data_IF_820792266287
#
_entry.id   IF_820792266287
#
_cell.length_a   1.000
_cell.length_b   1.000
_cell.length_c   1.000
_cell.angle_alpha   90.00
_cell.angle_beta   90.00
_cell.angle_gamma   90.00
#
_symmetry.space_group_name_H-M   'P 1'
#
loop_
_entity.id
_entity.type
_entity.pdbx_description
1 polymer ?
#
# COMPACT_ATOMS: atom_id res chain seq x y z
N UNK A 1 -5.71 -12.55 21.87
CA UNK A 1 -4.81 -13.01 20.37
C UNK A 1 -3.89 -12.03 19.80
N UNK A 2 -4.38 -11.06 19.59
CA UNK A 2 -3.39 -9.47 18.56
C UNK A 2 -3.51 -8.77 20.00
N UNK A 3 -3.03 -9.13 20.89
CA UNK A 3 -2.42 -7.77 21.63
C UNK A 3 -0.96 -7.32 21.91
N UNK A 4 -0.20 -8.10 20.84
CA UNK A 4 1.19 -7.77 20.42
C UNK A 4 1.19 -6.90 19.25
N UNK A 5 -0.21 -6.07 18.76
CA UNK A 5 0.42 -5.89 17.17
C UNK A 5 -0.24 -4.51 17.41
N UNK A 6 0.90 -3.42 16.53
CA UNK A 6 0.43 -2.12 16.48
C UNK A 6 -0.93 -2.00 16.23
N UNK A 7 -1.55 -0.14 16.27
CA UNK A 7 -3.07 -0.25 15.62
C UNK A 7 -2.95 0.99 14.64
N UNK A 8 -3.60 0.48 13.72
CA UNK A 8 -3.45 2.19 12.38
C UNK A 8 -5.01 2.61 12.48
N UNK A 9 -5.49 3.63 12.98
CA UNK A 9 -6.66 4.59 13.00
C UNK A 9 -6.88 5.27 11.93
N UNK A 10 -7.93 4.76 10.62
CA UNK A 10 -7.82 5.48 9.62
C UNK A 10 -9.67 6.93 9.81
N UNK A 11 -9.32 7.48 10.04
CA UNK A 11 -10.57 8.73 9.90
C UNK A 11 -10.52 8.97 8.35
N UNK A 12 -12.03 8.88 7.67
CA UNK A 12 -12.27 9.23 6.26
C UNK A 12 -13.58 9.48 5.78
N UNK A 13 -13.79 10.43 4.92
CA UNK A 13 -14.93 10.78 4.96
C UNK A 13 -16.32 9.24 4.22
N UNK A 14 -16.81 8.62 5.16
CA UNK A 14 -17.59 7.68 4.47
C UNK A 14 -18.29 7.79 3.18
N UNK A 15 -18.61 8.85 2.78
CA UNK A 15 -18.76 8.89 1.36
C UNK A 15 -17.62 9.30 0.31
N UNK A 16 -16.51 9.30 0.37
CA UNK A 16 -15.50 9.27 -0.67
C UNK A 16 -15.34 7.74 -0.44
N UNK A 17 -15.37 6.70 0.61
CA UNK A 17 -14.88 5.34 0.78
C UNK A 17 -16.22 4.86 -0.25
N UNK A 18 -17.69 5.00 0.58
CA UNK A 18 -18.45 3.90 0.45
C UNK A 18 -19.90 4.44 -0.60
N UNK A 19 -20.08 6.01 -1.07
CA UNK A 19 -20.78 5.94 -1.89
C UNK A 19 -21.19 5.20 -3.14
N UNK A 20 -22.49 4.82 -3.25
CA UNK A 20 -23.01 4.01 -4.42
C UNK A 20 -22.48 4.34 -5.97
N UNK A 21 -22.61 5.38 -5.98
CA UNK A 21 -22.34 6.06 -6.96
C UNK A 21 -20.79 6.60 -7.73
N UNK A 22 -19.86 6.45 -6.45
CA UNK A 22 -18.18 7.10 -6.85
C UNK A 22 -17.62 6.72 -5.61
N UNK A 23 -18.05 5.90 -4.69
CA UNK A 23 -17.30 6.00 -3.74
C UNK A 23 -16.13 4.64 -3.91
N UNK A 24 -15.26 5.33 -3.77
CA UNK A 24 -13.96 4.59 -3.95
C UNK A 24 -13.13 3.07 -3.63
N UNK A 25 -14.10 2.64 -2.68
CA UNK A 25 -13.86 1.05 -2.37
C UNK A 25 -15.01 -0.13 -2.73
N UNK A 26 -15.98 0.99 -3.25
CA UNK A 26 -17.52 -0.38 -3.35
C UNK A 26 -17.20 -1.09 -5.24
N UNK A 27 -18.06 -1.37 -5.53
CA UNK A 27 -18.08 -1.78 -7.07
C UNK A 27 -19.26 -0.72 -7.51
N UNK A 28 -20.16 -0.23 -6.95
CA UNK A 28 -20.27 0.86 -7.55
C UNK A 28 -21.74 0.49 -8.67
N UNK A 29 -22.81 1.75 -9.04
CA UNK A 29 -23.90 1.51 -10.17
C UNK A 29 -23.51 0.83 -11.13
N UNK A 30 -22.19 1.43 -11.97
CA UNK A 30 -21.43 0.95 -13.20
C UNK A 30 -21.22 -0.34 -13.05
N UNK A 31 -20.38 -1.35 -12.27
CA UNK A 31 -20.12 -2.28 -12.41
C UNK A 31 -21.88 -3.48 -12.60
N UNK A 32 -22.85 -2.88 -11.68
CA UNK A 32 -23.73 -3.54 -11.79
C UNK A 32 -24.40 -3.36 -13.12
N UNK A 33 -24.64 -2.23 -13.85
CA UNK A 33 -25.09 -2.02 -15.03
C UNK A 33 -24.59 -2.75 -15.96
N UNK A 34 -23.24 -3.04 -16.25
CA UNK A 34 -22.33 -3.84 -16.85
C UNK A 34 -22.32 -5.11 -16.41
N UNK A 35 -22.69 -5.64 -15.27
CA UNK A 35 -23.14 -7.38 -15.39
C UNK A 35 -24.35 -7.67 -15.88
N UNK A 36 -25.31 -6.42 -15.81
CA UNK A 36 -26.90 -6.91 -16.14
C UNK A 36 -26.92 -6.91 -17.49
N UNK A 37 -25.65 -5.91 -18.31
CA UNK A 37 -26.11 -6.12 -19.50
C UNK A 37 -24.97 -6.88 -20.24
N UNK A 38 -24.18 -8.11 -19.46
CA UNK A 38 -23.31 -8.87 -20.27
C UNK A 38 -22.13 -8.24 -20.71
N UNK A 39 -21.45 -6.77 -20.22
CA UNK A 39 -20.54 -6.22 -20.92
C UNK A 39 -19.70 -5.63 -19.88
N UNK A 40 -19.46 -6.85 -18.68
CA UNK A 40 -18.39 -6.31 -17.60
C UNK A 40 -17.10 -5.91 -17.84
N UNK A 41 -16.26 -5.17 -17.99
CA UNK A 41 -15.07 -4.85 -17.65
C UNK A 41 -14.16 -4.67 -16.88
N UNK A 42 -13.00 -4.87 -16.51
CA UNK A 42 -11.87 -5.19 -15.66
C UNK A 42 -12.08 -3.35 -14.84
N UNK A 43 -12.24 -2.85 -15.81
CA UNK A 43 -12.87 -1.31 -14.83
C UNK A 43 -13.98 -0.86 -14.48
N UNK A 44 -15.18 -1.38 -14.50
CA UNK A 44 -16.92 -1.37 -14.51
C UNK A 44 -16.80 -0.71 -13.10
N UNK A 45 -15.56 -1.23 -11.88
CA UNK A 45 -15.74 -1.10 -10.61
C UNK A 45 -15.41 0.57 -10.70
N UNK A 46 -16.33 1.21 -9.18
CA UNK A 46 -15.55 2.08 -8.96
C UNK A 46 -14.26 2.01 -8.58
N UNK A 47 -13.86 1.35 -7.71
CA UNK A 47 -12.28 0.88 -7.07
C UNK A 47 -11.37 1.12 -7.92
N UNK A 48 -11.79 0.49 -9.37
CA UNK A 48 -10.59 0.91 -10.29
C UNK A 48 -10.59 2.18 -10.69
N UNK A 49 -11.54 3.03 -11.08
CA UNK A 49 -11.51 4.51 -11.48
C UNK A 49 -11.26 5.41 -10.19
N UNK A 50 -11.60 4.96 -8.71
CA UNK A 50 -10.85 6.06 -7.80
C UNK A 50 -9.93 6.72 -7.70
N UNK A 51 -10.07 8.12 -7.08
CA UNK A 51 -9.00 8.66 -6.64
C UNK A 51 -7.97 9.17 -5.71
N UNK A 52 -7.83 10.04 -5.38
CA UNK A 52 -7.24 10.60 -3.76
C UNK A 52 -8.55 11.22 -2.84
N UNK A 53 -8.06 10.65 -1.50
CA UNK A 53 -9.22 11.10 -0.89
C UNK A 53 -8.24 11.69 0.23
N UNK A 54 -8.68 12.74 1.18
CA UNK A 54 -8.07 13.22 2.30
C UNK A 54 -8.49 12.01 3.64
N UNK A 55 -7.88 11.77 4.60
CA UNK A 55 -7.61 10.97 5.44
C UNK A 55 -6.25 11.35 6.40
N UNK A 56 -7.30 11.01 7.85
CA UNK A 56 -6.23 11.33 9.23
C UNK A 56 -6.30 10.36 9.67
N UNK A 57 -4.69 10.15 10.24
CA UNK A 57 -4.27 8.37 10.45
C UNK A 57 -3.40 8.88 12.02
N UNK A 58 -3.97 7.90 12.83
CA UNK A 58 -3.28 7.52 14.23
C UNK A 58 -2.75 6.52 14.11
N UNK A 59 -1.52 6.06 14.78
CA UNK A 59 -0.85 5.16 14.76
C UNK A 59 -0.24 4.40 16.47
N UNK A 60 -0.49 3.36 16.78
CA UNK A 60 -0.42 3.41 18.14
C UNK A 60 0.65 1.54 18.29
N UNK A 61 1.71 2.11 19.37
CA UNK A 61 2.61 0.64 18.87
C UNK A 61 1.31 -0.21 19.83
N UNK A 62 1.88 -1.34 19.96
CA UNK A 62 1.20 -2.74 20.76
C UNK A 62 0.91 -2.29 22.17
N UNK A 63 1.67 -1.61 22.77
CA UNK A 63 1.60 -1.00 23.67
C UNK A 63 0.23 0.39 24.17
N UNK A 64 -0.59 0.62 22.97
CA UNK A 64 -1.04 1.40 22.98
C UNK A 64 -0.61 2.69 22.86
N UNK A 65 0.43 3.06 23.20
CA UNK A 65 1.09 4.37 22.83
C UNK A 65 0.30 4.87 21.66
N UNK A 66 0.34 5.91 21.69
CA UNK A 66 0.09 6.64 20.02
C UNK A 66 1.29 7.79 19.97
N UNK A 67 1.63 6.94 18.81
CA UNK A 67 3.46 7.36 18.27
C UNK A 67 3.32 8.19 17.14
N UNK A 68 1.86 8.21 16.10
CA UNK A 68 2.33 9.34 15.02
C UNK A 68 0.67 9.58 14.57
N UNK A 69 0.38 10.69 14.64
CA UNK A 69 -0.82 11.52 14.24
C UNK A 69 -0.77 12.42 13.07
N UNK A 70 -1.51 12.12 12.36
CA UNK A 70 -1.30 13.39 10.63
C UNK A 70 -2.27 12.93 9.85
N UNK A 71 -2.41 14.64 9.15
CA UNK A 71 -2.88 14.19 7.58
C UNK A 71 -2.15 13.30 6.38
N UNK A 72 -2.83 13.08 6.01
CA UNK A 72 -2.19 12.13 4.89
C UNK A 72 -3.13 11.94 3.72
N UNK A 73 -2.66 12.05 1.96
CA UNK A 73 -3.60 11.67 0.97
C UNK A 73 -3.84 9.90 0.98
N UNK A 74 -4.97 9.63 1.05
CA UNK A 74 -5.06 8.10 0.67
C UNK A 74 -5.51 7.57 -0.84
N UNK A 75 -5.25 6.70 -0.97
CA UNK A 75 -5.56 6.38 -2.21
C UNK A 75 -6.01 4.53 -2.13
N UNK A 76 -6.61 4.13 -3.25
CA UNK A 76 -6.15 2.45 -3.27
C UNK A 76 -4.75 2.52 -4.20
N UNK A 77 -4.31 1.45 -3.81
CA UNK A 77 -2.68 0.84 -4.59
C UNK A 77 -3.74 0.10 -5.78
N UNK A 78 -3.24 0.57 -7.09
CA UNK A 78 -4.01 -0.49 -8.26
C UNK A 78 -2.39 -1.19 -8.41
N UNK A 79 -2.74 -2.27 -7.85
CA UNK A 79 -1.43 -2.79 -8.32
C UNK A 79 -2.21 -4.56 -8.53
N UNK A 80 -3.05 -4.70 -8.96
CA UNK A 80 -4.39 -5.86 -9.21
C UNK A 80 -4.79 -6.45 -8.46
N UNK A 81 -4.50 -6.14 -6.79
CA UNK A 81 -5.10 -6.59 -5.78
C UNK A 81 -6.34 -5.86 -5.24
N UNK A 82 -7.35 -5.05 -6.02
CA UNK A 82 -8.96 -4.41 -5.96
C UNK A 82 -9.71 -5.33 -5.77
N UNK A 83 -9.71 -5.90 -6.66
CA UNK A 83 -10.75 -7.01 -6.24
C UNK A 83 -11.25 -8.11 -5.69
N UNK A 84 -10.02 -7.95 -4.59
CA UNK A 84 -10.25 -8.79 -3.07
C UNK A 84 -11.25 -7.88 -2.10
N UNK A 85 -12.17 -8.13 -1.19
CA UNK A 85 -12.44 -7.63 -0.34
C UNK A 85 -11.54 -6.74 0.79
N UNK A 86 -10.62 -7.42 1.11
CA UNK A 86 -9.44 -6.29 1.42
C UNK A 86 -8.79 -5.50 0.57
N UNK A 87 -8.69 -4.42 0.28
CA UNK A 87 -8.14 -3.84 -0.56
C UNK A 87 -6.97 -3.23 0.06
N UNK A 88 -5.82 -2.91 -0.43
CA UNK A 88 -4.22 -2.24 -0.30
C UNK A 88 -4.53 -0.78 -0.59
N UNK A 89 -4.33 0.06 0.71
CA UNK A 89 -4.26 1.38 0.54
C UNK A 89 -2.96 2.13 0.46
N UNK A 90 -2.49 3.24 -0.21
CA UNK A 90 -1.48 3.94 -0.13
C UNK A 90 -1.62 5.54 0.39
N UNK A 91 -0.90 5.49 1.37
CA UNK A 91 -0.99 6.91 2.10
C UNK A 91 0.34 7.82 1.84
N UNK A 92 0.43 9.01 1.15
CA UNK A 92 1.28 10.15 0.59
C UNK A 92 0.94 11.10 1.45
N UNK A 93 1.92 12.13 1.61
CA UNK A 93 1.91 13.04 2.35
C UNK A 93 1.49 13.51 4.00
N UNK A 94 2.05 12.27 4.63
CA UNK A 94 2.18 12.16 5.78
C UNK A 94 3.40 12.98 6.41
N UNK A 95 3.64 13.55 7.68
CA UNK A 95 4.60 14.59 7.92
C UNK A 95 5.42 13.28 8.71
N UNK A 96 6.65 14.59 8.26
CA UNK A 96 8.01 13.38 8.62
C UNK A 96 7.97 12.80 10.43
N UNK A 97 7.75 11.55 10.89
CA UNK A 97 8.19 11.39 12.37
C UNK A 97 9.81 11.55 12.82
N UNK A 98 9.53 12.30 13.69
CA UNK A 98 11.51 12.42 14.43
C UNK A 98 11.90 10.63 14.44
N UNK A 99 12.85 10.86 14.16
CA UNK A 99 13.85 9.67 13.75
C UNK A 99 13.58 8.67 15.56
N UNK A 100 13.50 9.53 16.77
CA UNK A 100 13.15 8.50 18.26
C UNK A 100 11.69 8.54 18.36
N UNK A 101 10.80 8.48 17.66
CA UNK A 101 9.47 8.70 18.33
C UNK A 101 8.94 7.15 18.08
N UNK A 102 8.88 6.11 16.84
CA UNK A 102 8.51 4.56 16.81
C UNK A 102 9.18 3.60 16.31
N UNK A 103 8.96 2.36 16.41
CA UNK A 103 9.72 1.77 16.08
C UNK A 103 9.49 1.48 14.35
N UNK A 104 8.35 2.14 13.75
CA UNK A 104 8.11 2.24 12.38
C UNK A 104 8.61 3.83 11.82
N UNK A 105 9.50 4.39 12.56
CA UNK A 105 10.53 5.25 12.06
C UNK A 105 10.57 5.52 10.42
N UNK A 106 11.43 4.44 10.20
CA UNK A 106 11.90 3.95 8.88
C UNK A 106 10.86 3.34 7.36
N UNK A 107 9.54 3.18 8.03
CA UNK A 107 8.52 2.86 6.98
C UNK A 107 7.69 4.46 7.09
N UNK A 108 7.72 5.25 7.74
CA UNK A 108 6.93 6.71 7.65
C UNK A 108 8.26 7.71 7.22
N UNK A 109 9.28 7.59 7.42
CA UNK A 109 10.12 8.53 7.37
C UNK A 109 10.20 9.22 6.11
N UNK A 110 9.73 9.12 5.01
CA UNK A 110 9.33 9.50 3.22
C UNK A 110 8.44 9.84 3.14
N UNK A 111 7.14 10.40 3.93
CA UNK A 111 5.95 10.41 3.85
C UNK A 111 5.21 9.60 3.10
N UNK A 112 5.38 8.68 2.79
CA UNK A 112 5.10 7.39 2.05
C UNK A 112 4.74 6.32 2.37
N UNK A 113 3.35 5.72 2.99
CA UNK A 113 3.38 3.94 3.44
C UNK A 113 2.20 3.30 3.08
N UNK A 114 2.41 1.92 3.09
CA UNK A 114 1.96 0.98 2.53
C UNK A 114 0.80 0.28 2.95
N UNK A 115 -0.48 0.51 3.03
CA UNK A 115 -1.60 -0.98 4.15
C UNK A 115 -1.65 -1.95 2.84
N UNK A 116 -0.76 -2.82 3.10
CA UNK A 116 -1.04 -4.34 2.03
C UNK A 116 -2.48 -5.05 2.81
N UNK A 117 -3.28 -5.09 2.11
CA UNK A 117 -4.27 -5.89 2.08
C UNK A 117 -3.97 -7.92 2.30
N UNK A 118 -3.03 -8.01 1.38
CA UNK A 118 -2.46 -9.01 1.17
C UNK A 118 -3.01 -10.08 -0.20
N UNK A 119 -3.85 -9.06 -1.10
CA UNK A 119 -3.99 -10.02 -2.23
C UNK A 119 -4.14 -11.22 -2.54
N UNK A 120 -3.30 -11.75 -2.82
CA UNK A 120 -3.58 -13.37 -3.29
C UNK A 120 -3.17 -14.44 -1.78
N UNK A 121 -2.44 -13.51 -0.62
CA UNK A 121 -2.13 -14.26 0.08
C UNK A 121 -3.31 -13.46 1.59
N UNK A 122 -4.08 -13.43 1.41
CA UNK A 122 -5.32 -12.11 1.86
C UNK A 122 -5.39 -12.85 3.17
N UNK A 123 -5.53 -14.38 3.77
CA UNK A 123 -5.98 -15.34 4.55
C UNK A 123 -4.57 -15.28 5.80
N UNK A 124 -3.47 -15.51 5.14
CA UNK A 124 -2.41 -15.72 5.91
C UNK A 124 -1.68 -14.49 6.07
N UNK A 125 -1.47 -14.16 5.43
CA UNK A 125 -0.13 -12.63 5.02
C UNK A 125 0.71 -13.14 5.46
N UNK A 126 1.33 -14.24 5.23
CA UNK A 126 2.70 -14.42 5.84
C UNK A 126 3.60 -14.58 4.67
N UNK A 127 3.51 -14.75 3.70
CA UNK A 127 4.26 -15.17 2.55
C UNK A 127 5.24 -14.35 1.98
N UNK A 128 4.57 -12.98 2.61
CA UNK A 128 5.62 -11.64 1.78
C UNK A 128 6.99 -11.46 3.31
N UNK A 129 6.13 -11.73 4.35
CA UNK A 129 6.71 -11.53 5.63
C UNK A 129 8.35 -12.68 5.77
N UNK A 130 7.78 -14.05 5.21
CA UNK A 130 8.32 -14.90 5.11
C UNK A 130 9.51 -14.87 3.85
N UNK A 131 9.34 -14.06 3.02
CA UNK A 131 10.25 -14.10 1.69
C UNK A 131 11.36 -12.85 1.68
N UNK A 132 10.86 -12.03 3.00
CA UNK A 132 11.35 -10.73 3.21
C UNK A 132 12.24 -11.67 4.44
N UNK A 133 11.99 -12.29 5.15
CA UNK A 133 12.99 -13.48 6.26
C UNK A 133 14.37 -14.17 5.33
N UNK A 134 13.78 -14.35 4.68
CA UNK A 134 14.66 -15.57 3.89
C UNK A 134 15.36 -15.01 3.28
N UNK A 135 15.12 -13.86 2.53
CA UNK A 135 15.86 -13.14 1.41
C UNK A 135 17.19 -11.71 2.17
N UNK A 136 16.50 -11.46 3.17
CA UNK A 136 17.65 -10.57 4.38
C UNK A 136 19.08 -11.24 4.04
N UNK A 137 18.79 -12.36 4.74
CA UNK A 137 19.55 -13.30 4.60
C UNK A 137 20.90 -13.38 3.42
N UNK A 138 20.40 -13.43 2.38
CA UNK A 138 20.38 -14.06 1.36
C UNK A 138 21.55 -13.37 0.19
N UNK A 139 20.78 -11.60 0.11
CA UNK A 139 20.79 -11.13 -0.51
C UNK A 139 20.99 -9.63 -0.18
N UNK A 140 21.36 -8.54 -1.21
CA UNK A 140 21.83 -7.58 -0.77
C UNK A 140 20.44 -6.74 -1.32
N UNK A 141 19.15 -7.39 -1.77
CA UNK A 141 18.22 -7.25 -2.34
C UNK A 141 17.79 -6.04 -1.34
N UNK A 142 17.33 -4.78 -1.65
CA UNK A 142 16.08 -4.00 -1.21
C UNK A 142 14.71 -4.59 -1.08
N UNK A 143 14.44 -4.87 0.15
CA UNK A 143 12.86 -5.40 0.09
C UNK A 143 12.31 -4.62 1.08
N UNK A 144 10.89 -3.94 0.60
CA UNK A 144 10.28 -3.24 1.12
C UNK A 144 9.75 -4.18 2.67
N UNK A 145 10.13 -3.92 3.46
CA UNK A 145 10.13 -3.81 5.08
C UNK A 145 8.56 -3.83 5.92
N UNK A 146 7.88 -5.23 5.84
CA UNK A 146 6.41 -5.42 6.51
C UNK A 146 5.97 -5.44 7.87
N UNK A 147 5.60 -4.74 8.55
CA UNK A 147 4.62 -5.21 10.04
C UNK A 147 3.23 -5.35 10.12
N UNK A 148 3.37 -6.71 10.50
CA UNK A 148 0.99 -6.35 10.90
C UNK A 148 0.79 -5.64 11.76
N UNK A 149 -0.66 -5.20 11.55
CA UNK A 149 -1.14 -3.80 12.22
C UNK A 149 -2.62 -4.21 12.37
N UNK A 150 -3.25 -4.13 13.23
CA UNK A 150 -4.89 -4.15 13.23
C UNK A 150 -4.74 -2.67 12.68
N UNK A 151 -6.21 -2.57 11.62
CA UNK A 151 -6.31 -1.67 11.16
C UNK A 151 -7.94 -1.28 11.18
N UNK A 152 -8.06 -0.26 11.66
CA UNK A 152 -9.46 0.60 12.06
C UNK A 152 -9.84 1.43 11.07
N UNK A 153 -10.95 1.55 10.18
CA UNK A 153 -12.03 3.19 9.72
C UNK A 153 -12.95 3.09 10.31
N UNK A 154 -13.17 4.47 10.28
CA UNK A 154 -13.76 5.32 10.78
C UNK A 154 -14.30 4.43 12.22
N UNK A 155 -13.84 4.11 13.20
CA UNK A 155 -13.43 3.28 14.40
C UNK A 155 -14.59 1.71 14.06
N UNK A 156 -14.46 1.35 13.03
CA UNK A 156 -14.73 -0.18 12.55
C UNK A 156 -13.99 -0.66 12.44
N UNK A 157 -13.37 -1.86 12.84
CA UNK A 157 -12.34 -2.66 12.60
C UNK A 157 -12.70 -3.25 11.56
N UNK A 158 -11.20 -3.01 10.63
CA UNK A 158 -11.31 -3.17 8.57
C UNK A 158 -10.25 -4.62 8.73
N UNK A 159 -9.56 -4.79 10.08
CA UNK A 159 -8.67 -6.33 9.73
C UNK A 159 -7.49 -5.93 10.15
N UNK A 160 -6.51 -7.36 9.92
CA UNK A 160 -5.16 -7.20 9.76
C UNK A 160 -5.12 -7.19 8.23
N UNK A 161 -3.70 -6.10 8.43
CA UNK A 161 -3.06 -5.72 7.21
C UNK A 161 -1.63 -5.63 7.92
N UNK A 162 -0.39 -5.14 6.38
CA UNK A 162 0.48 -5.76 6.65
C UNK A 162 1.00 -3.73 6.00
N UNK A 163 1.36 -2.99 7.23
CA UNK A 163 2.24 -1.84 7.05
C UNK A 163 3.15 -1.65 6.73
N UNK A 164 3.94 -1.20 5.64
CA UNK A 164 5.52 -1.22 4.91
C UNK A 164 5.36 -0.07 4.15
N UNK A 165 6.58 0.15 3.98
CA UNK A 165 7.35 1.08 2.88
C UNK A 165 6.90 0.85 1.89
N UNK A 166 7.19 2.02 1.12
CA UNK A 166 7.29 1.83 -0.80
C UNK A 166 8.49 2.34 -1.37
N UNK A 167 9.05 1.37 -1.93
CA UNK A 167 10.10 1.58 -2.98
C UNK A 167 10.27 2.67 -4.22
N UNK A 168 10.66 3.88 -3.88
CA UNK A 168 10.19 5.44 -4.72
C UNK A 168 11.53 5.55 -5.09
N UNK A 169 12.21 5.99 -5.89
CA UNK A 169 13.16 6.62 -6.40
C UNK A 169 14.11 7.42 -5.24
N UNK A 170 13.53 8.48 -4.28
CA UNK A 170 13.92 8.75 -3.24
C UNK A 170 14.58 7.80 -1.97
N UNK A 171 13.82 6.53 -1.70
CA UNK A 171 14.29 5.26 -0.94
C UNK A 171 15.49 4.77 -1.91
N UNK A 172 15.56 4.33 -2.77
CA UNK A 172 16.88 3.95 -3.80
C UNK A 172 17.60 4.83 -3.60
N UNK A 173 17.46 6.14 -3.98
CA UNK A 173 18.56 7.35 -4.25
C UNK A 173 19.32 7.38 -2.79
N UNK A 174 18.41 7.19 -1.29
CA UNK A 174 19.33 7.36 -0.43
C UNK A 174 19.99 6.72 0.33
N UNK A 175 19.78 5.39 -0.16
CA UNK A 175 20.98 3.78 0.02
C UNK A 175 21.68 3.83 -0.83
N UNK A 176 21.47 4.16 -2.07
CA UNK A 176 23.01 4.22 -2.96
C UNK A 176 23.87 5.26 -2.99
N UNK A 177 23.35 6.70 -2.00
CA UNK A 177 24.03 7.69 -1.86
C UNK A 177 23.79 8.94 -3.32
N UNK A 178 22.90 8.62 -4.00
CA UNK A 178 22.69 9.59 -5.31
C UNK A 178 21.64 10.11 -4.95
N UNK A 179 21.24 11.14 -6.31
CA UNK A 179 19.51 12.15 -6.34
C UNK A 179 18.71 10.82 -7.09
N UNK A 180 17.49 11.29 -6.25
CA UNK A 180 16.55 10.66 -6.75
C UNK A 180 16.07 11.12 -8.46
N UNK A 181 16.26 12.08 -8.70
CA UNK A 181 16.53 12.21 -10.13
C UNK A 181 16.84 11.43 -11.30
N UNK A 182 18.38 10.87 -10.89
CA UNK A 182 18.99 9.26 -11.72
C UNK A 182 18.56 8.04 -11.00
N UNK A 183 17.08 7.83 -10.20
CA UNK A 183 16.72 6.57 -10.46
C UNK A 183 15.56 6.41 -11.04
N UNK A 184 15.75 5.71 -11.89
CA UNK A 184 14.05 4.63 -12.12
C UNK A 184 13.77 3.92 -11.48
N UNK A 185 12.33 3.91 -10.99
CA UNK A 185 11.76 2.76 -10.42
C UNK A 185 10.93 2.35 -11.52
N UNK A 186 11.30 0.99 -11.60
CA UNK A 186 10.23 0.21 -13.03
C UNK A 186 9.59 -0.91 -12.37
N UNK A 187 7.92 -0.32 -11.85
CA UNK A 187 7.36 -1.43 -11.86
C UNK A 187 6.67 -2.18 -13.04
N UNK A 188 7.41 -3.15 -13.39
CA UNK A 188 6.76 -3.86 -14.47
C UNK A 188 7.08 -5.47 -14.26
N UNK A 189 6.29 -6.03 -14.42
CA UNK A 189 6.07 -7.18 -15.01
C UNK A 189 6.48 -8.19 -16.03
N UNK A 190 6.04 -7.47 -17.27
CA UNK A 190 5.79 -7.79 -18.82
C UNK A 190 6.91 -6.94 -19.05
N UNK A 191 8.21 -7.59 -20.01
CA UNK A 191 8.97 -7.13 -21.06
C UNK A 191 8.36 -6.46 -21.71
N UNK A 192 7.67 -6.14 -22.33
CA UNK A 192 6.54 -5.35 -23.97
C UNK A 192 6.31 -3.97 -22.90
N UNK A 193 6.47 -4.04 -21.31
CA UNK A 193 5.93 -2.67 -21.27
C UNK A 193 7.34 -1.75 -20.73
N UNK A 194 8.50 -2.24 -20.45
CA UNK A 194 9.73 -1.98 -19.81
C UNK A 194 10.44 -0.80 -21.48
N UNK A 195 10.53 0.24 -21.21
CA UNK A 195 11.35 1.50 -22.11
C UNK A 195 12.02 0.74 -22.71
N UNK A 196 12.32 0.86 -24.34
CA UNK A 196 13.60 -0.11 -25.23
C UNK A 196 14.80 0.16 -24.74
N UNK A 197 15.52 1.36 -24.11
CA UNK A 197 16.80 1.03 -23.60
C UNK A 197 16.58 0.62 -22.36
N UNK A 198 15.89 -0.18 -21.70
CA UNK A 198 15.89 -1.44 -20.96
C UNK A 198 15.61 -2.65 -21.00
N UNK A 199 15.32 -2.56 -22.17
CA UNK A 199 15.30 -4.23 -22.88
C UNK A 199 16.32 -4.91 -23.17
N UNK A 200 17.24 -4.28 -23.57
CA UNK A 200 18.58 -4.80 -23.32
C UNK A 200 18.94 -5.22 -21.82
N UNK A 201 19.33 -5.07 -20.84
CA UNK A 201 19.28 -5.30 -19.79
C UNK A 201 18.15 -6.39 -19.34
N UNK A 202 17.52 -6.26 -19.33
CA UNK A 202 16.62 -7.34 -19.81
C UNK A 202 16.48 -8.59 -20.02
N UNK A 203 17.27 -8.50 -21.56
CA UNK A 203 17.71 -9.55 -22.31
C UNK A 203 18.92 -10.33 -21.61
N UNK A 204 19.76 -9.30 -20.86
CA UNK A 204 21.31 -9.97 -20.61
C UNK A 204 21.12 -10.68 -19.36
N UNK A 205 19.88 -10.76 -18.44
CA UNK A 205 19.08 -11.26 -17.00
C UNK A 205 18.76 -11.62 -17.21
N UNK A 206 18.38 -12.84 -18.11
CA UNK A 206 18.05 -14.02 -18.79
C UNK A 206 18.44 -15.00 -19.60
#
# INVERSE_FOLDING_TARGET
>A
MYRDLPVLSLTVDPVELFDYFGGNYVTGVDYENALAADDLRFDSANYYRGGEMNAHVEYFEADRYLTYEGEVILSLRKDGNLDYGQKSFLMTGADPVPESSCELYELFRDGTFLLYGGGTDHVAKNRQVLEELLLKEITDFTLEERKGCLVFVDGEFWGLYLVGRVNTAETFARRAGGSPEEIQVIENRYPSQIAPEYGELYRLGN
#
